data_IF_395239711439
#
_entry.id   IF_395239711439
#
_cell.length_a   1.000
_cell.length_b   1.000
_cell.length_c   1.000
_cell.angle_alpha   90.00
_cell.angle_beta   90.00
_cell.angle_gamma   90.00
#
_symmetry.space_group_name_H-M   'P 1'
#
loop_
_entity.id
_entity.type
_entity.pdbx_description
1 polymer ?
#
# COMPACT_ATOMS: atom_id res chain seq x y z
N UNK A 1 -1.59 -2.04 5.96
CA UNK A 1 -2.90 -2.46 6.72
C UNK A 1 -3.97 -1.80 6.56
N UNK A 2 -5.01 -1.76 6.20
CA UNK A 2 -5.71 -0.69 6.72
C UNK A 2 -7.30 -2.20 7.95
N UNK A 3 -7.94 -1.19 8.38
CA UNK A 3 -8.73 -2.16 9.13
C UNK A 3 -10.15 -2.85 8.23
N UNK A 4 -11.09 -3.94 8.20
CA UNK A 4 -12.49 -4.14 7.76
C UNK A 4 -13.41 -3.49 7.76
N UNK A 5 -13.22 -1.84 8.37
CA UNK A 5 -14.58 -0.94 8.29
C UNK A 5 -13.43 0.01 7.49
N UNK A 6 -12.47 0.23 6.91
CA UNK A 6 -11.82 1.09 6.15
C UNK A 6 -12.18 1.12 4.36
N UNK A 7 -12.37 1.91 3.63
CA UNK A 7 -12.26 2.20 2.56
C UNK A 7 -11.07 1.85 2.17
N UNK A 8 -10.81 0.31 1.70
CA UNK A 8 -9.64 -0.43 0.93
C UNK A 8 -9.13 0.32 -0.23
N UNK A 9 -10.21 0.37 -0.97
CA UNK A 9 -10.23 1.32 -2.78
C UNK A 9 -9.31 2.42 -2.42
N UNK A 10 -9.97 3.25 -1.21
CA UNK A 10 -9.64 4.66 -0.89
C UNK A 10 -8.15 4.64 -0.90
N UNK A 11 -7.91 3.56 0.10
CA UNK A 11 -6.68 3.08 0.75
C UNK A 11 -5.35 2.71 -0.56
N UNK A 12 -5.95 1.98 -1.40
CA UNK A 12 -4.75 1.47 -2.67
C UNK A 12 -4.49 2.54 -3.62
N UNK A 13 -5.86 3.60 -3.70
CA UNK A 13 -5.80 4.13 -4.79
C UNK A 13 -4.85 5.51 -3.96
N UNK A 14 -4.69 5.62 -2.82
CA UNK A 14 -3.63 6.24 -1.77
C UNK A 14 -2.38 6.16 -2.31
N UNK A 15 -2.09 4.62 -1.98
CA UNK A 15 -1.05 4.28 -2.14
C UNK A 15 -0.68 3.79 -3.69
N UNK A 16 -1.42 4.40 -4.84
CA UNK A 16 -1.04 4.42 -6.03
C UNK A 16 -0.60 5.71 -6.27
N UNK A 17 -1.09 6.84 -5.65
CA UNK A 17 -0.72 8.23 -5.52
C UNK A 17 0.18 8.24 -5.74
N UNK A 18 1.01 7.88 -3.91
CA UNK A 18 2.05 8.16 -3.59
C UNK A 18 3.24 7.74 -4.03
N UNK A 19 2.77 6.43 -4.73
CA UNK A 19 4.28 5.68 -5.37
C UNK A 19 4.21 6.57 -7.14
N UNK A 20 3.13 6.94 -7.59
CA UNK A 20 3.22 7.72 -9.05
C UNK A 20 3.44 9.08 -9.19
N UNK A 21 3.83 9.85 -8.02
CA UNK A 21 4.90 11.09 -7.38
C UNK A 21 6.25 10.41 -7.49
N UNK A 22 6.90 9.13 -7.41
CA UNK A 22 8.14 9.17 -6.99
C UNK A 22 8.54 8.22 -8.24
N UNK A 23 7.58 7.72 -8.56
CA UNK A 23 7.68 6.94 -10.12
C UNK A 23 8.47 7.68 -11.57
N UNK A 24 8.00 8.78 -11.21
CA UNK A 24 8.59 9.77 -12.48
C UNK A 24 10.08 9.98 -13.33
N UNK A 25 11.15 9.91 -11.56
CA UNK A 25 12.22 9.56 -12.25
C UNK A 25 12.43 8.07 -13.40
N UNK A 26 11.46 7.13 -13.01
CA UNK A 26 11.57 5.98 -13.50
C UNK A 26 11.28 5.81 -14.96
N UNK A 27 9.87 6.35 -14.67
CA UNK A 27 8.83 6.28 -15.70
C UNK A 27 8.74 7.21 -16.79
N UNK A 28 9.52 8.08 -16.88
CA UNK A 28 9.62 9.38 -17.75
C UNK A 28 11.03 9.54 -18.44
N UNK A 29 10.96 9.78 -19.81
CA UNK A 29 12.10 10.26 -20.27
C UNK A 29 13.19 9.12 -20.75
N UNK A 30 14.71 9.12 -21.09
CA UNK A 30 15.37 8.59 -21.12
C UNK A 30 15.93 7.39 -20.01
N UNK A 31 15.91 7.24 -19.02
CA UNK A 31 15.85 5.97 -18.11
C UNK A 31 14.58 5.22 -18.67
N UNK A 32 13.15 5.36 -18.59
CA UNK A 32 12.47 3.87 -19.72
C UNK A 32 13.06 3.73 -20.07
N UNK A 33 13.71 4.18 -21.37
CA UNK A 33 14.14 4.13 -22.79
C UNK A 33 15.22 3.33 -22.70
N UNK A 34 16.00 3.71 -21.80
CA UNK A 34 17.79 2.52 -21.54
C UNK A 34 17.01 1.14 -20.61
N UNK A 35 16.01 1.21 -19.97
CA UNK A 35 15.21 -0.01 -19.08
C UNK A 35 14.22 -0.79 -20.31
N UNK A 36 13.86 -0.25 -20.98
CA UNK A 36 13.48 -1.05 -22.28
C UNK A 36 14.33 -1.62 -23.30
N UNK A 37 15.21 -1.08 -23.56
CA UNK A 37 16.45 -1.36 -24.57
C UNK A 37 17.27 -2.22 -23.47
N UNK A 38 17.65 -1.94 -22.61
CA UNK A 38 18.34 -3.07 -21.51
C UNK A 38 17.16 -4.29 -21.20
N UNK A 39 15.79 -4.28 -21.37
CA UNK A 39 15.42 -5.39 -21.34
C UNK A 39 14.98 -5.95 -22.52
N UNK A 40 15.07 -5.47 -23.87
CA UNK A 40 15.41 -6.29 -24.61
C UNK A 40 16.64 -6.99 -25.21
N UNK A 41 17.99 -6.71 -24.69
CA UNK A 41 19.13 -6.85 -24.76
C UNK A 41 19.21 -8.53 -23.72
N UNK A 42 18.51 -8.09 -22.41
CA UNK A 42 19.11 -9.07 -21.74
C UNK A 42 17.94 -9.98 -21.22
N UNK A 43 16.70 -9.97 -22.01
CA UNK A 43 15.31 -10.60 -21.72
C UNK A 43 14.84 -10.62 -20.55
N UNK A 44 15.09 -9.77 -20.29
CA UNK A 44 14.24 -9.11 -18.74
C UNK A 44 13.30 -8.78 -19.04
N UNK A 45 11.84 -9.86 -18.98
CA UNK A 45 10.71 -9.33 -19.01
C UNK A 45 10.40 -8.31 -17.96
N UNK A 46 10.28 -7.22 -18.09
CA UNK A 46 9.76 -5.94 -17.06
C UNK A 46 8.43 -5.92 -17.35
N UNK A 47 7.14 -6.80 -17.49
CA UNK A 47 5.90 -6.80 -17.18
C UNK A 47 5.22 -5.50 -16.98
N UNK A 48 5.80 -4.79 -15.96
CA UNK A 48 5.44 -3.29 -15.78
C UNK A 48 6.07 -2.60 -15.27
N UNK A 49 6.19 -1.19 -16.40
CA UNK A 49 7.43 0.08 -15.33
C UNK A 49 6.70 0.60 -14.63
N UNK A 50 5.59 0.85 -14.68
CA UNK A 50 4.43 1.81 -13.97
C UNK A 50 4.52 0.89 -12.47
N UNK A 51 3.66 1.72 -11.40
CA UNK A 51 3.83 1.50 -9.99
C UNK A 51 2.73 0.46 -10.20
N UNK A 52 2.55 -0.41 -9.33
CA UNK A 52 0.82 -1.39 -9.27
C UNK A 52 0.76 -1.85 -7.85
N UNK A 53 -0.09 -2.46 -7.46
CA UNK A 53 -0.56 -2.74 -6.04
C UNK A 53 -1.08 -4.31 -5.75
N UNK A 54 -0.77 -4.84 -5.25
CA UNK A 54 -1.41 -5.82 -5.02
C UNK A 54 -1.97 -6.07 -3.14
N UNK A 55 -3.54 -6.66 -3.50
CA UNK A 55 -4.12 -6.46 -1.78
C UNK A 55 -4.39 -7.83 -2.26
N UNK A 56 -4.24 -8.33 -0.25
CA UNK A 56 -4.12 -9.39 0.06
C UNK A 56 -5.55 -9.57 1.40
N UNK A 57 -5.56 -10.47 2.02
CA UNK A 57 -6.22 -10.29 3.43
C UNK A 57 -5.87 -10.98 4.65
N UNK A 58 -5.76 -10.50 5.80
CA UNK A 58 -4.91 -11.25 6.75
C UNK A 58 -5.51 -10.62 8.04
N UNK A 59 -5.28 -11.05 8.90
CA UNK A 59 -6.10 -11.41 10.39
C UNK A 59 -6.54 -10.27 10.99
N UNK A 60 -6.33 -9.30 10.41
CA UNK A 60 -6.49 -7.94 11.08
C UNK A 60 -7.13 -6.97 10.19
N UNK A 61 -7.07 -7.01 8.78
CA UNK A 61 -7.50 -6.41 7.86
C UNK A 61 -6.78 -6.38 6.84
N UNK A 62 -7.05 -5.07 5.78
CA UNK A 62 -7.08 -5.87 4.13
C UNK A 62 -5.36 -4.72 4.27
N UNK A 63 -4.23 -5.91 3.70
CA UNK A 63 -2.60 -5.96 3.43
C UNK A 63 -2.61 -5.26 1.71
N UNK A 64 -2.63 -3.95 1.22
CA UNK A 64 -2.12 -3.35 0.27
C UNK A 64 -0.66 -3.50 -0.10
N UNK A 65 0.07 -3.94 -0.94
CA UNK A 65 1.64 -4.26 -1.19
C UNK A 65 1.35 -3.59 -2.83
N UNK A 66 2.64 -2.43 -2.39
CA UNK A 66 2.96 -1.37 -3.42
C UNK A 66 4.24 -2.12 -4.34
N UNK A 67 4.10 -2.27 -5.40
CA UNK A 67 5.53 -2.48 -6.49
C UNK A 67 5.68 -1.44 -7.10
N UNK A 68 6.96 -0.58 -7.33
CA UNK A 68 6.68 0.13 -7.77
C UNK A 68 8.83 -0.01 -8.12
N UNK A 69 9.37 0.63 -10.11
CA UNK A 69 10.66 0.47 -10.24
C UNK A 69 11.40 1.95 -9.52
N UNK A 70 12.94 1.49 -9.33
CA UNK A 70 13.37 2.71 -8.82
C UNK A 70 14.97 2.14 -9.31
N UNK A 71 15.80 3.03 -9.06
CA UNK A 71 17.56 2.83 -9.29
C UNK A 71 17.80 2.54 -7.89
N UNK A 72 18.88 1.36 -7.42
CA UNK A 72 19.08 0.78 -6.65
C UNK A 72 20.04 1.78 -5.59
N UNK A 73 20.40 3.19 -5.83
CA UNK A 73 21.00 4.36 -4.90
C UNK A 73 20.17 5.06 -4.54
N UNK A 74 18.50 4.99 -4.56
CA UNK A 74 17.90 5.92 -4.40
C UNK A 74 16.26 5.20 -3.52
N UNK A 75 16.64 3.89 -3.81
CA UNK A 75 15.74 2.55 -2.94
C UNK A 75 15.15 3.29 -1.65
N UNK A 76 15.91 3.32 -0.72
CA UNK A 76 15.63 4.29 0.55
C UNK A 76 15.17 5.26 0.56
N UNK A 77 15.48 6.65 0.32
CA UNK A 77 15.35 7.54 0.00
C UNK A 77 13.54 7.67 -0.65
N UNK A 78 13.42 7.18 -1.75
CA UNK A 78 12.14 6.82 -2.34
C UNK A 78 11.26 6.01 -1.40
N UNK A 79 11.65 5.00 -0.98
CA UNK A 79 10.62 3.70 -0.30
C UNK A 79 10.20 5.44 1.25
N UNK A 80 11.15 5.77 1.65
CA UNK A 80 10.89 6.66 2.81
C UNK A 80 10.20 8.32 2.49
N UNK A 81 10.21 8.43 1.20
CA UNK A 81 9.25 9.39 0.74
C UNK A 81 7.81 9.05 0.54
N UNK A 82 8.04 7.60 -0.35
CA UNK A 82 5.95 6.95 -0.26
C UNK A 82 5.88 7.01 1.11
N UNK A 83 6.12 6.06 1.92
CA UNK A 83 5.88 5.67 3.60
C UNK A 83 5.43 7.32 4.03
N UNK A 84 6.23 8.47 4.36
CA UNK A 84 5.56 9.62 4.32
C UNK A 84 4.36 10.10 3.91
N UNK A 85 4.23 9.71 2.49
CA UNK A 85 3.16 10.86 1.77
C UNK A 85 2.24 10.30 2.19
N UNK A 86 2.40 8.65 2.20
CA UNK A 86 1.03 7.29 2.36
C UNK A 86 0.62 7.80 3.70
N UNK A 87 1.43 8.09 4.73
CA UNK A 87 0.72 8.38 6.14
C UNK A 87 0.15 9.50 6.53
N UNK A 88 0.50 10.76 5.80
CA UNK A 88 0.18 11.95 5.53
C UNK A 88 -1.35 11.66 4.93
N UNK A 89 -1.36 11.23 3.62
CA UNK A 89 -2.85 11.06 3.24
C UNK A 89 -3.97 10.10 4.02
N UNK A 90 -3.16 9.22 4.31
CA UNK A 90 -4.48 7.98 5.48
C UNK A 90 -5.02 8.92 6.33
N UNK A 91 -4.07 10.25 7.01
CA UNK A 91 -4.22 10.75 8.19
C UNK A 91 -5.10 11.93 7.76
N UNK A 92 -4.94 12.28 6.25
CA UNK A 92 -6.16 13.39 5.65
C UNK A 92 -7.35 12.63 5.49
N UNK A 93 -7.48 11.13 5.60
CA UNK A 93 -8.99 10.42 4.68
C UNK A 93 -9.56 10.03 5.81
N UNK A 94 -10.65 10.49 6.77
CA UNK A 94 -11.58 9.58 7.40
C UNK A 94 -12.08 8.69 7.12
N UNK A 95 -11.82 8.00 6.30
CA UNK A 95 -12.74 6.51 6.07
C UNK A 95 -11.76 5.48 5.94
N UNK A 96 -10.08 5.95 5.97
CA UNK A 96 -8.97 5.03 5.99
C UNK A 96 -8.31 5.09 7.62
N UNK A 97 -8.40 3.67 7.91
CA UNK A 97 -7.90 3.71 9.40
C UNK A 97 -6.39 2.48 9.40
N UNK A 98 -5.45 2.91 9.74
CA UNK A 98 -4.43 2.11 10.17
C UNK A 98 -4.83 0.46 10.56
N UNK A 99 -4.40 -0.52 10.50
CA UNK A 99 -5.26 -1.77 11.15
C UNK A 99 -3.78 -2.18 12.54
N UNK A 100 -4.75 -2.77 13.43
CA UNK A 100 -4.02 -2.81 14.49
C UNK A 100 -4.10 -4.23 14.75
N UNK A 101 -3.72 -5.26 15.83
CA UNK A 101 -4.27 -6.51 15.73
C UNK A 101 -5.78 -6.04 16.98
N UNK A 102 -6.18 -6.75 16.85
CA UNK A 102 -7.76 -6.10 16.72
C UNK A 102 -8.57 -7.99 17.39
N UNK A 103 -9.46 -7.68 18.16
CA UNK A 103 -10.16 -9.14 18.70
C UNK A 103 -12.02 -8.80 18.72
N UNK A 104 -12.62 -8.96 18.26
CA UNK A 104 -13.98 -8.80 18.61
C UNK A 104 -14.63 -9.84 19.46
N UNK A 105 -15.27 -9.40 20.76
CA UNK A 105 -15.92 -10.15 21.37
C UNK A 105 -17.58 -10.12 20.90
N UNK A 106 -18.49 -10.99 21.03
CA UNK A 106 -19.39 -11.14 20.78
C UNK A 106 -19.96 -11.84 22.25
N UNK A 107 -20.74 -10.96 22.94
CA UNK A 107 -21.15 -11.35 24.16
C UNK A 107 -22.70 -12.00 23.69
N UNK A 108 -22.84 -13.41 23.55
CA UNK A 108 -24.41 -14.00 23.28
C UNK A 108 -25.02 -14.20 24.86
N UNK A 109 -25.30 -13.46 25.69
CA UNK A 109 -26.03 -13.58 27.15
C UNK A 109 -27.28 -12.93 26.72
N UNK A 110 -28.63 -13.98 27.67
CA UNK A 110 -29.68 -12.97 27.75
C UNK A 110 -29.32 -11.94 28.04
N UNK A 111 -30.21 -10.81 28.11
CA UNK A 111 -30.11 -9.07 28.61
C UNK A 111 -30.48 -9.27 29.60
N UNK A 112 -29.45 -9.04 30.80
CA UNK A 112 -29.45 -9.32 32.05
C UNK A 112 -29.68 -9.81 32.92
N UNK A 113 -28.29 -10.38 33.06
CA UNK A 113 -27.74 -11.02 34.50
C UNK A 113 -26.42 -10.70 35.21
N UNK A 114 -25.76 -9.50 35.62
CA UNK A 114 -24.69 -9.49 35.50
C UNK A 114 -24.93 -10.12 37.33
N UNK A 115 -24.71 -11.61 37.63
CA UNK A 115 -24.31 -11.87 38.96
C UNK A 115 -22.68 -11.40 39.17
N UNK A 116 -23.19 -10.39 40.19
CA UNK A 116 -21.57 -10.18 40.89
C UNK A 116 -21.34 -10.92 41.69
N UNK A 117 -20.40 -12.12 42.08
CA UNK A 117 -19.12 -12.80 43.54
C UNK A 117 -18.38 -12.09 43.28
#
# INVERSE_FOLDING_TARGET
LVTFESDWEEAERLMLEAMGEQAHETTSGEVARRLRMAALRYDIKYTHLTPTTYVTVRDSGVEITGRLLVPARSRRSVEQAIRRALLHAIAATPNVELAYPTRRSVITGPPGVFDGD
#
